data_IF_106771702713
#
_entry.id   IF_106771702713
#
_cell.length_a   1.000
_cell.length_b   1.000
_cell.length_c   1.000
_cell.angle_alpha   90.00
_cell.angle_beta   90.00
_cell.angle_gamma   90.00
#
_symmetry.space_group_name_H-M   'P 1'
#
loop_
_entity.id
_entity.type
_entity.pdbx_description
1 polymer ?
#
# COMPACT_ATOMS: atom_id res chain seq x y z
N UNK A 1 16.54 7.55 11.63
CA UNK A 1 16.87 7.00 10.44
C UNK A 1 15.72 6.48 9.87
N UNK A 2 15.18 6.80 8.52
CA UNK A 2 13.81 6.06 7.84
C UNK A 2 14.09 4.82 8.23
N UNK A 3 12.29 4.30 8.63
CA UNK A 3 12.29 2.98 8.88
C UNK A 3 12.29 2.33 7.52
N UNK A 4 12.21 2.96 6.23
CA UNK A 4 12.22 2.42 5.13
C UNK A 4 13.48 3.39 4.17
N UNK A 5 13.71 2.24 3.18
CA UNK A 5 14.78 3.00 2.07
C UNK A 5 14.67 2.14 0.75
N UNK A 6 13.93 2.68 -0.42
CA UNK A 6 14.25 2.28 -1.25
C UNK A 6 15.17 1.40 -2.09
N UNK A 7 15.39 0.46 -2.18
CA UNK A 7 16.30 -1.07 -2.83
C UNK A 7 15.65 -1.70 -3.19
N UNK A 8 16.73 -2.31 -4.07
CA UNK A 8 16.29 -3.87 -4.75
C UNK A 8 15.04 -4.90 -4.64
N UNK A 9 14.68 -4.76 -3.37
CA UNK A 9 13.95 -5.56 -2.62
C UNK A 9 12.41 -5.82 -2.79
N UNK A 10 12.67 -4.14 -3.14
CA UNK A 10 11.29 -3.57 -3.18
C UNK A 10 10.84 -3.03 -4.95
N UNK A 11 11.59 -3.64 -5.46
CA UNK A 11 11.56 -3.25 -7.38
C UNK A 11 10.44 -4.66 -7.87
N UNK A 12 9.33 -4.49 -8.20
CA UNK A 12 8.39 -5.66 -8.86
C UNK A 12 8.72 -5.87 -10.08
N UNK A 13 9.18 -5.35 -11.24
CA UNK A 13 9.42 -5.06 -12.15
C UNK A 13 8.11 -4.61 -13.19
N UNK A 14 7.65 -4.10 -12.60
CA UNK A 14 6.30 -2.89 -12.82
C UNK A 14 6.65 -1.60 -12.73
N UNK A 15 6.84 -1.16 -13.65
CA UNK A 15 7.35 0.21 -13.68
C UNK A 15 6.59 1.17 -13.01
N UNK A 16 5.16 1.30 -13.20
CA UNK A 16 4.49 2.39 -13.14
C UNK A 16 3.79 1.84 -11.42
N UNK A 17 3.88 0.80 -11.12
CA UNK A 17 3.54 0.35 -9.17
C UNK A 17 5.31 0.53 -8.76
N UNK A 18 6.21 0.13 -9.57
CA UNK A 18 7.96 0.85 -8.55
C UNK A 18 7.88 1.87 -8.58
N UNK A 19 7.40 2.97 -9.74
CA UNK A 19 7.38 4.38 -9.45
C UNK A 19 6.68 4.84 -8.57
N UNK A 20 5.47 4.65 -8.08
CA UNK A 20 4.53 4.75 -6.74
C UNK A 20 4.93 4.58 -5.46
N UNK A 21 5.94 2.96 -5.53
CA UNK A 21 6.27 2.86 -4.16
C UNK A 21 7.67 3.65 -3.81
N UNK A 22 8.28 3.86 -4.91
CA UNK A 22 9.70 5.00 -4.41
C UNK A 22 9.15 6.42 -3.51
N UNK A 23 7.80 6.42 -4.37
CA UNK A 23 7.41 7.90 -3.89
C UNK A 23 6.63 8.16 -2.83
N UNK A 24 5.92 6.47 -2.22
CA UNK A 24 5.50 6.09 -0.65
C UNK A 24 6.81 6.34 0.15
N UNK A 25 8.21 5.42 -0.40
CA UNK A 25 9.09 5.52 0.43
C UNK A 25 9.66 6.75 0.73
N UNK A 26 9.59 7.61 -0.25
CA UNK A 26 10.17 9.53 0.15
C UNK A 26 9.52 10.18 0.96
N UNK A 27 8.34 10.11 0.46
CA UNK A 27 7.21 10.66 1.49
C UNK A 27 6.89 10.19 2.88
N UNK A 28 7.58 8.88 2.97
CA UNK A 28 7.53 8.42 4.21
C UNK A 28 8.42 8.47 5.40
N UNK A 29 9.68 8.84 4.34
CA UNK A 29 10.94 9.11 4.94
C UNK A 29 10.73 10.75 5.45
N UNK A 30 10.17 11.93 4.85
CA UNK A 30 10.10 13.35 5.21
C UNK A 30 8.73 13.58 6.30
N UNK A 31 7.99 12.15 6.27
CA UNK A 31 6.84 12.17 7.22
C UNK A 31 8.34 12.02 8.54
N UNK A 32 8.78 10.86 8.66
CA UNK A 32 9.56 10.67 9.69
C UNK A 32 10.37 11.76 10.27
N UNK A 33 11.31 12.50 9.24
CA UNK A 33 12.39 13.64 9.39
C UNK A 33 11.18 14.82 9.79
N UNK A 34 9.93 15.17 9.71
CA UNK A 34 9.38 16.17 9.72
C UNK A 34 9.44 16.87 11.51
N UNK A 35 9.36 17.90 11.63
CA UNK A 35 9.37 18.84 12.48
C UNK A 35 7.82 19.13 12.84
N UNK A 36 7.74 19.07 14.37
CA UNK A 36 5.96 19.24 14.65
C UNK A 36 5.02 20.57 13.69
N UNK A 37 5.81 20.76 13.11
CA UNK A 37 5.05 22.52 12.57
C UNK A 37 4.51 21.46 10.89
N UNK A 38 5.00 20.86 10.65
CA UNK A 38 4.90 20.49 9.15
C UNK A 38 4.33 18.62 9.18
N UNK A 39 4.48 18.11 10.36
CA UNK A 39 4.31 16.54 10.35
C UNK A 39 2.77 16.27 10.02
N UNK A 40 1.65 17.27 10.80
CA UNK A 40 0.65 16.72 10.40
C UNK A 40 0.51 17.01 8.79
N UNK A 41 0.85 18.16 8.58
CA UNK A 41 0.44 18.36 6.88
C UNK A 41 1.23 17.54 5.69
N UNK A 42 2.50 16.90 6.26
CA UNK A 42 3.09 15.82 5.57
C UNK A 42 2.38 14.53 5.86
N UNK A 43 1.76 14.10 7.00
CA UNK A 43 1.09 13.17 6.93
C UNK A 43 -0.46 12.64 6.12
N UNK A 44 -1.22 13.99 5.92
CA UNK A 44 -2.18 14.38 5.02
C UNK A 44 -1.97 13.76 3.75
N UNK A 45 -0.59 14.29 3.37
CA UNK A 45 -0.15 14.00 2.04
C UNK A 45 0.50 12.78 1.58
N UNK A 46 0.94 12.23 2.84
CA UNK A 46 1.33 10.53 2.76
C UNK A 46 -0.37 9.53 2.77
N UNK A 47 -1.09 10.38 3.54
CA UNK A 47 -2.58 9.45 3.20
C UNK A 47 -3.24 9.80 1.89
N UNK A 48 -3.20 11.01 1.01
CA UNK A 48 -3.42 10.88 -0.03
C UNK A 48 -2.53 10.68 -1.00
N UNK A 49 -1.68 10.05 -1.10
CA UNK A 49 -0.48 9.61 -1.51
C UNK A 49 -1.06 7.94 -2.06
N UNK A 50 -1.32 7.40 -0.67
CA UNK A 50 -1.70 5.65 -0.24
C UNK A 50 -3.00 6.02 -0.65
N UNK A 51 -3.69 6.68 -0.70
CA UNK A 51 -4.85 6.34 -1.01
C UNK A 51 -5.29 6.28 -2.50
N UNK A 52 -4.62 7.37 -3.58
CA UNK A 52 -4.48 7.33 -4.91
C UNK A 52 -3.87 5.65 -5.18
N UNK A 53 -2.49 5.63 -4.57
CA UNK A 53 -2.10 4.33 -5.18
C UNK A 53 -3.03 3.14 -4.94
N UNK A 54 -3.92 2.82 -3.64
CA UNK A 54 -4.66 2.08 -3.51
C UNK A 54 -5.71 1.96 -4.32
N UNK A 55 -6.42 2.85 -4.02
CA UNK A 55 -7.39 2.90 -5.32
C UNK A 55 -7.08 2.53 -6.81
N UNK A 56 -5.71 3.02 -7.36
CA UNK A 56 -5.27 2.11 -8.91
C UNK A 56 -4.96 0.72 -8.36
N UNK A 57 -4.47 0.34 -7.34
CA UNK A 57 -4.44 -1.95 -7.65
C UNK A 57 -5.48 -1.72 -7.19
N UNK A 58 -6.83 -1.63 -6.88
CA UNK A 58 -8.17 -1.91 -6.79
C UNK A 58 -8.47 -1.93 -8.31
N UNK A 59 -8.32 -1.02 -8.58
CA UNK A 59 -8.61 -0.64 -10.07
C UNK A 59 -7.85 -2.11 -11.52
N UNK A 60 -6.69 -2.09 -10.91
CA UNK A 60 -6.20 -3.29 -11.71
C UNK A 60 -6.54 -4.65 -11.18
N UNK A 61 -6.65 -4.94 -9.85
CA UNK A 61 -7.41 -6.58 -9.78
C UNK A 61 -8.53 -6.63 -10.53
N UNK A 62 -9.70 -5.22 -10.32
CA UNK A 62 -11.15 -5.81 -10.86
C UNK A 62 -10.32 -6.24 -12.53
N UNK A 63 -9.85 -5.52 -12.67
CA UNK A 63 -9.61 -5.74 -14.59
C UNK A 63 -9.07 -7.01 -14.93
N UNK A 64 -7.91 -7.61 -13.79
CA UNK A 64 -7.27 -8.37 -13.65
C UNK A 64 -7.94 -9.97 -12.95
N UNK A 65 -9.45 -9.76 -13.01
CA UNK A 65 -9.95 -10.94 -12.14
C UNK A 65 -9.90 -11.21 -11.14
N UNK A 66 -9.78 -10.57 -9.76
CA UNK A 66 -9.78 -10.33 -8.29
C UNK A 66 -11.35 -10.23 -8.01
N UNK A 67 -11.69 -10.97 -7.18
CA UNK A 67 -13.20 -10.58 -5.82
C UNK A 67 -13.08 -9.29 -5.54
N UNK A 68 -14.36 -8.42 -5.66
CA UNK A 68 -14.54 -7.00 -4.70
C UNK A 68 -14.36 -7.51 -3.44
N UNK A 69 -13.43 -6.83 -2.91
CA UNK A 69 -13.02 -6.94 -1.22
C UNK A 69 -12.29 -8.24 -1.32
N UNK A 70 -11.43 -8.72 -1.60
CA UNK A 70 -10.14 -9.30 -1.65
C UNK A 70 -9.39 -9.25 -0.28
N UNK A 71 -8.58 -10.13 -0.13
CA UNK A 71 -7.46 -10.03 1.20
C UNK A 71 -6.61 -8.70 0.74
N UNK A 72 -6.40 -8.66 -0.41
CA UNK A 72 -5.05 -7.57 -0.95
C UNK A 72 -5.88 -6.36 -0.37
N UNK A 73 -7.38 -5.91 -1.17
CA UNK A 73 -8.30 -4.60 -1.30
C UNK A 73 -8.43 -4.46 0.52
N UNK A 74 -8.86 -5.11 1.57
CA UNK A 74 -9.07 -5.36 2.85
C UNK A 74 -8.16 -4.78 3.66
N UNK A 75 -6.40 -5.30 2.83
CA UNK A 75 -5.26 -4.80 4.08
C UNK A 75 -5.56 -2.95 3.36
N UNK A 76 -5.62 -2.73 2.34
CA UNK A 76 -5.38 -1.00 2.02
C UNK A 76 -6.80 -0.54 2.56
N UNK A 77 -7.74 -0.93 2.84
CA UNK A 77 -9.01 -0.26 4.07
C UNK A 77 -8.30 -0.34 5.05
N UNK A 78 -7.69 -1.30 5.96
CA UNK A 78 -7.29 -1.17 7.42
C UNK A 78 -6.44 -0.08 7.48
N UNK A 79 -5.51 -0.46 6.73
CA UNK A 79 -3.88 0.75 6.40
C UNK A 79 -4.69 2.39 6.70
N UNK A 80 -5.24 2.37 5.53
CA UNK A 80 -5.92 3.42 5.13
C UNK A 80 -7.02 4.41 6.47
N UNK A 81 -8.15 3.24 7.29
CA UNK A 81 -8.08 3.88 8.13
C UNK A 81 -7.73 4.12 9.81
N UNK A 82 -6.56 3.08 9.79
CA UNK A 82 -5.60 3.60 10.56
C UNK A 82 -4.79 5.15 10.22
N UNK A 83 -4.60 5.45 9.29
CA UNK A 83 -3.62 6.62 8.88
C UNK A 83 -4.44 7.83 9.16
N UNK A 84 -5.79 7.95 8.71
CA UNK A 84 -6.91 8.80 8.97
C UNK A 84 -6.89 8.90 10.40
N UNK A 85 -6.91 7.51 11.26
CA UNK A 85 -7.33 8.05 12.73
C UNK A 85 -6.07 8.92 13.28
N UNK A 86 -4.67 8.50 12.64
CA UNK A 86 -3.46 9.09 13.08
C UNK A 86 -3.53 10.84 12.34
N UNK A 87 -4.17 10.90 11.72
CA UNK A 87 -4.38 12.30 11.44
C UNK A 87 -5.40 13.20 12.55
N UNK A 88 -6.86 12.63 12.56
CA UNK A 88 -7.48 12.85 13.98
C UNK A 88 -6.69 12.94 15.26
N UNK A 89 -6.23 12.16 15.26
CA UNK A 89 -5.12 12.46 16.68
C UNK A 89 -4.37 13.78 16.88
N UNK A 90 -3.64 14.04 15.34
CA UNK A 90 -2.47 14.96 15.15
C UNK A 90 -3.07 15.92 15.27
N UNK A 91 -4.27 16.44 14.76
CA UNK A 91 -4.93 17.57 15.06
C UNK A 91 -5.74 17.63 16.21
N UNK A 92 -5.72 16.80 17.32
CA UNK A 92 -6.09 17.10 18.57
C UNK A 92 -4.46 17.59 19.29
N UNK A 93 -3.22 17.58 18.91
CA UNK A 93 -2.53 17.65 19.60
C UNK A 93 -1.23 16.97 19.77
N UNK A 94 -1.67 15.36 19.14
CA UNK A 94 -1.17 14.22 19.56
C UNK A 94 -0.18 13.79 18.50
N UNK A 95 0.95 14.29 18.23
CA UNK A 95 1.59 13.98 17.32
C UNK A 95 2.35 13.13 17.69
N UNK A 96 2.62 12.30 18.46
CA UNK A 96 3.42 11.17 18.94
C UNK A 96 2.30 9.58 18.45
N UNK A 97 0.99 9.55 18.44
CA UNK A 97 0.43 9.03 17.37
C UNK A 97 0.72 8.62 16.17
N UNK A 98 1.01 9.95 15.22
CA UNK A 98 1.46 9.87 13.68
C UNK A 98 3.38 9.44 13.88
N UNK A 99 3.93 9.85 14.53
CA UNK A 99 5.33 9.99 14.75
C UNK A 99 5.24 8.25 14.99
N UNK A 100 4.47 7.56 15.72
CA UNK A 100 4.88 5.89 15.92
C UNK A 100 4.03 5.29 14.54
N UNK A 101 2.77 5.38 14.06
CA UNK A 101 2.23 4.92 12.75
C UNK A 101 3.63 4.90 11.50
N UNK A 102 3.68 6.29 11.59
CA UNK A 102 4.99 5.92 10.91
C UNK A 102 6.20 5.48 10.84
N UNK A 103 6.62 5.21 12.11
CA UNK A 103 7.56 3.82 11.93
C UNK A 103 6.93 2.19 12.13
N UNK A 104 5.70 2.63 12.13
CA UNK A 104 5.04 0.99 11.64
C UNK A 104 4.97 0.97 10.67
N UNK A 105 4.78 1.91 9.37
CA UNK A 105 4.23 1.82 7.98
C UNK A 105 5.41 1.43 7.48
N UNK A 106 6.89 1.63 7.56
CA UNK A 106 7.67 1.06 6.77
C UNK A 106 8.34 -0.44 6.74
N UNK A 107 8.05 -0.93 7.87
CA UNK A 107 8.18 -2.63 7.93
C UNK A 107 6.58 -2.91 7.35
N UNK A 108 5.51 -2.92 7.68
CA UNK A 108 4.43 -2.88 7.08
C UNK A 108 4.31 -2.95 6.07
N UNK A 109 4.82 -2.11 5.04
CA UNK A 109 4.73 -1.83 3.71
C UNK A 109 5.93 -2.64 2.58
N UNK A 110 7.13 -2.77 3.49
CA UNK A 110 7.79 -3.52 3.13
C UNK A 110 7.40 -5.32 3.03
N UNK A 111 6.74 -5.33 3.91
CA UNK A 111 5.77 -6.73 3.71
C UNK A 111 5.07 -7.18 2.82
N UNK A 112 3.87 -5.81 2.65
CA UNK A 112 3.06 -5.73 1.71
C UNK A 112 3.13 -5.84 0.38
N UNK A 113 4.29 -4.99 -0.37
CA UNK A 113 5.20 -4.83 -1.41
C UNK A 113 5.34 -6.44 -1.50
N UNK A 114 6.56 -7.02 -0.77
CA UNK A 114 6.97 -8.02 -0.80
C UNK A 114 6.16 -9.25 -1.19
N UNK A 115 4.99 -9.28 -1.11
CA UNK A 115 4.43 -10.42 -0.68
C UNK A 115 2.59 -10.58 -1.50
N UNK A 116 1.83 -9.14 -1.10
CA UNK A 116 0.53 -8.78 -2.23
C UNK A 116 0.64 -8.36 -3.54
N UNK A 117 1.70 -6.88 -3.75
CA UNK A 117 1.81 -5.86 -4.61
C UNK A 117 2.74 -7.07 -5.88
N UNK A 118 3.95 -7.78 -4.83
CA UNK A 118 4.24 -9.06 -6.12
C UNK A 118 3.79 -9.68 -6.58
N UNK A 119 2.66 -10.27 -5.75
CA UNK A 119 1.82 -11.32 -6.60
C UNK A 119 0.53 -11.07 -7.60
N UNK A 120 0.53 -9.16 -7.37
CA UNK A 120 -0.68 -8.73 -8.18
C UNK A 120 0.47 -8.08 -9.56
N UNK A 121 1.76 -8.02 -9.55
CA UNK A 121 2.40 -7.60 -10.11
C UNK A 121 3.16 -8.81 -11.30
N UNK A 122 3.28 -9.83 -10.91
CA UNK A 122 3.62 -11.13 -11.52
C UNK A 122 1.96 -11.14 -12.33
N UNK A 123 0.94 -10.92 -11.67
CA UNK A 123 -0.55 -11.56 -12.41
C UNK A 123 -0.66 -10.28 -13.64
N UNK A 124 -0.25 -9.38 -13.23
CA UNK A 124 -0.55 -8.63 -14.44
C UNK A 124 0.39 -8.49 -15.48
N UNK A 125 1.39 -9.13 -15.34
CA UNK A 125 2.39 -9.26 -16.23
C UNK A 125 2.12 -11.21 -17.02
N UNK A 126 1.70 -11.39 -16.53
CA UNK A 126 1.41 -12.86 -17.07
C UNK A 126 0.15 -12.82 -17.71
N UNK A 127 -0.84 -11.89 -17.56
CA UNK A 127 -2.16 -11.30 -18.47
C UNK A 127 -1.81 -10.46 -19.20
N UNK A 128 -0.62 -9.86 -19.49
CA UNK A 128 -0.19 -8.60 -20.48
C UNK A 128 -1.39 -7.68 -20.31
N UNK A 129 -1.56 -7.57 -19.13
CA UNK A 129 -2.09 -6.57 -18.57
C UNK A 129 -1.40 -4.86 -18.78
N UNK A 130 -2.05 -4.34 -19.68
CA UNK A 130 -1.53 -2.36 -19.83
C UNK A 130 -1.66 -1.74 -18.54
N UNK A 131 -1.46 -1.22 -17.64
CA UNK A 131 -1.82 -0.55 -16.86
C UNK A 131 -2.27 1.23 -17.23
N UNK A 132 -1.64 1.15 -18.34
CA UNK A 132 -2.46 2.77 -18.83
C UNK A 132 -3.49 2.92 -19.82
N UNK A 133 -3.43 1.88 -20.47
CA UNK A 133 -4.90 1.11 -21.54
C UNK A 133 -5.86 0.53 -20.60
N UNK A 134 -5.69 -0.19 -19.62
CA UNK A 134 -6.13 -1.23 -18.99
C UNK A 134 -6.58 -2.32 -20.31
N UNK A 135 -5.62 -2.49 -20.76
CA UNK A 135 -6.03 -3.52 -21.89
C UNK A 135 -5.43 -4.89 -21.46
N UNK A 136 -5.89 -6.36 -21.67
CA UNK A 136 -5.73 -7.22 -21.38
C UNK A 136 -5.09 -8.37 -22.64
N UNK A 137 -3.82 -8.29 -22.78
CA UNK A 137 -3.37 -9.11 -24.14
C UNK A 137 -3.61 -10.55 -24.42
N UNK A 138 -3.28 -10.74 -23.06
CA UNK A 138 -3.89 -12.51 -22.65
C UNK A 138 -5.08 -12.95 -21.94
N UNK A 139 -6.33 -12.81 -22.34
CA UNK A 139 -7.16 -12.96 -21.81
C UNK A 139 -7.36 -14.87 -21.16
N UNK A 140 -7.01 -15.18 -21.61
CA UNK A 140 -7.08 -16.82 -21.51
C UNK A 140 -6.37 -16.97 -20.09
N UNK A 141 -5.12 -16.26 -20.00
CA UNK A 141 -4.23 -16.07 -18.20
C UNK A 141 -5.18 -15.44 -17.10
N UNK A 142 -6.78 -14.82 -17.17
CA UNK A 142 -7.68 -14.72 -16.25
C UNK A 142 -8.28 -15.58 -15.88
N UNK A 143 -8.15 -15.60 -14.38
CA UNK A 143 -8.76 -16.78 -13.27
C UNK A 143 -10.17 -16.96 -13.91
N UNK A 144 -10.95 -18.51 -14.29
CA UNK A 144 -12.13 -18.36 -14.32
C UNK A 144 -13.04 -18.53 -13.07
N UNK A 145 -12.51 -18.00 -12.32
CA UNK A 145 -12.98 -17.50 -10.94
C UNK A 145 -12.30 -16.99 -10.27
N UNK A 146 -12.96 -15.57 -9.71
CA UNK A 146 -12.34 -14.66 -8.92
C UNK A 146 -11.33 -14.73 -8.22
N UNK A 147 -10.26 -14.44 -7.80
CA UNK A 147 -8.86 -14.31 -7.02
C UNK A 147 -9.85 -13.50 -5.34
N UNK A 148 -9.71 -14.60 -4.74
CA UNK A 148 -9.87 -13.84 -3.29
C UNK A 148 -9.28 -13.71 -2.32
N UNK A 149 -8.07 -14.44 -2.29
CA UNK A 149 -6.79 -14.14 -1.56
C UNK A 149 -5.42 -14.34 -2.33
N UNK A 150 -4.74 -13.81 -1.32
CA UNK A 150 -3.07 -14.07 -2.05
C UNK A 150 -2.20 -15.18 -1.53
N UNK A 151 -2.77 -16.65 -1.46
CA UNK A 151 -1.86 -17.43 -1.59
C UNK A 151 -1.30 -17.96 0.32
N UNK A 152 -1.98 -17.05 1.16
CA UNK A 152 -1.52 -17.26 2.23
C UNK A 152 -0.78 -15.95 3.15
N UNK A 153 -0.95 -14.83 2.41
CA UNK A 153 -0.48 -13.42 3.11
C UNK A 153 -1.77 -12.97 3.44
N UNK A 154 -2.74 -13.66 3.83
CA UNK A 154 -3.93 -12.56 4.67
C UNK A 154 -3.66 -13.10 6.07
N UNK A 155 -2.64 -13.20 6.67
CA UNK A 155 -2.99 -13.27 7.86
C UNK A 155 -2.47 -11.67 9.05
N UNK A 156 -1.91 -10.58 8.20
CA UNK A 156 -1.08 -9.44 8.84
C UNK A 156 -2.08 -8.62 9.69
N UNK A 157 -3.03 -9.05 9.00
CA UNK A 157 -4.04 -7.26 9.11
C UNK A 157 -4.62 -7.32 10.23
N UNK A 158 -4.68 -8.08 11.69
CA UNK A 158 -5.26 -8.41 12.79
C UNK A 158 -3.74 -8.01 13.78
N UNK A 159 -2.99 -8.51 13.07
CA UNK A 159 -1.20 -8.42 13.97
C UNK A 159 -1.33 -6.67 14.06
N UNK A 160 -1.39 -5.84 12.97
CA UNK A 160 -1.15 -4.82 12.44
C UNK A 160 -1.88 -3.95 12.77
N UNK A 161 -3.43 -4.01 13.23
CA UNK A 161 -4.10 -3.36 14.04
C UNK A 161 -4.35 -3.04 15.47
N UNK A 162 -3.84 -4.26 15.69
CA UNK A 162 -2.80 -4.50 17.28
C UNK A 162 -1.24 -3.73 17.74
N UNK A 163 -0.76 -3.52 16.65
CA UNK A 163 0.33 -2.91 17.08
C UNK A 163 0.55 -1.42 16.78
N UNK A 164 -0.54 -0.79 16.08
CA UNK A 164 -0.63 0.39 15.37
C UNK A 164 -1.87 1.19 16.81
N UNK A 165 -2.34 0.19 17.51
CA UNK A 165 -3.39 0.90 18.51
C UNK A 165 -2.81 0.85 19.81
N UNK A 166 -1.70 -0.09 20.05
CA UNK A 166 -1.22 -0.23 21.35
C UNK A 166 -0.19 1.22 21.74
#
# INVERSE_FOLDING_TARGET
>A
MASLEWNAALILDFPVMDEVHEEFVTLLAQVEAAGDEQLCALWDELIAHTQHHFDQEDRWMQATGFATGNCHSQQHKVVLAVMREGAVKGEQGDLGSIRHMAGELGPWFSHHAQNMDAALALHMRSAGFDPITGAVLTPEALPAEPITGCGGACGGSEQMQAQITA
#
